data_IF_674132411439
#
_entry.id   IF_674132411439
#
_cell.length_a   1.000
_cell.length_b   1.000
_cell.length_c   1.000
_cell.angle_alpha   90.00
_cell.angle_beta   90.00
_cell.angle_gamma   90.00
#
_symmetry.space_group_name_H-M   'P 1'
#
loop_
_entity.id
_entity.type
_entity.pdbx_description
1 polymer ?
#
# COMPACT_ATOMS: atom_id res chain seq x y z
N UNK A 1 29.89 -8.26 22.90
CA UNK A 1 29.85 -6.97 22.72
C UNK A 1 28.54 -6.48 21.72
N UNK A 2 27.48 -6.11 22.58
CA UNK A 2 26.49 -6.16 21.77
C UNK A 2 26.09 -4.31 20.85
N UNK A 3 27.48 -3.43 21.42
CA UNK A 3 27.09 -2.24 20.57
C UNK A 3 28.61 -2.29 19.90
N UNK A 4 29.28 -1.62 18.52
CA UNK A 4 30.23 -1.04 18.06
C UNK A 4 30.41 0.49 18.04
N UNK A 5 30.86 0.69 19.53
CA UNK A 5 31.53 1.98 19.51
C UNK A 5 32.62 2.86 18.70
N UNK A 6 33.28 1.90 17.45
CA UNK A 6 34.19 2.61 17.04
C UNK A 6 33.65 3.32 15.55
N UNK A 7 32.20 2.95 15.64
CA UNK A 7 31.77 3.60 14.58
C UNK A 7 30.60 4.89 14.94
N UNK A 8 30.21 5.81 14.20
CA UNK A 8 29.10 7.03 14.68
C UNK A 8 28.58 7.42 13.21
N UNK A 9 27.24 6.88 13.84
CA UNK A 9 26.62 6.67 15.10
C UNK A 9 27.39 5.47 15.73
N UNK A 10 26.82 5.10 16.78
CA UNK A 10 27.20 3.37 17.62
C UNK A 10 26.22 2.46 16.83
N UNK A 11 26.32 1.69 16.12
CA UNK A 11 25.50 0.63 16.06
C UNK A 11 25.78 -0.76 16.43
N UNK A 12 24.58 -1.46 16.09
CA UNK A 12 24.67 -2.67 16.84
C UNK A 12 25.12 -3.55 16.38
N UNK A 13 26.04 -4.70 17.12
CA UNK A 13 26.65 -5.76 16.44
C UNK A 13 25.39 -6.87 16.06
N UNK A 14 25.68 -8.09 15.37
CA UNK A 14 25.13 -9.00 15.04
C UNK A 14 24.53 -9.36 16.37
N UNK A 15 25.25 -10.18 17.08
CA UNK A 15 24.62 -10.04 18.28
C UNK A 15 23.68 -9.12 19.19
N UNK A 16 24.13 -7.42 18.68
CA UNK A 16 23.38 -6.62 19.38
C UNK A 16 21.93 -6.63 18.87
N UNK A 17 22.17 -6.91 17.37
CA UNK A 17 20.52 -6.67 16.76
C UNK A 17 19.45 -8.01 17.30
N UNK A 18 20.37 -9.06 17.25
CA UNK A 18 19.76 -10.16 17.86
C UNK A 18 19.38 -10.30 19.40
N UNK A 19 20.40 -9.69 20.06
CA UNK A 19 19.25 -9.13 21.51
C UNK A 19 18.28 -7.36 21.26
N UNK A 20 18.88 -6.66 20.53
CA UNK A 20 17.79 -5.53 20.23
C UNK A 20 16.04 -6.06 19.63
N UNK A 21 16.31 -7.47 18.99
CA UNK A 21 15.04 -7.38 18.22
C UNK A 21 14.17 -8.03 19.38
N UNK A 22 14.95 -9.41 20.21
CA UNK A 22 14.06 -9.85 21.45
C UNK A 22 13.88 -9.07 22.52
N UNK A 23 14.53 -7.82 23.01
CA UNK A 23 13.99 -6.90 23.82
C UNK A 23 13.22 -5.71 23.36
N UNK A 24 12.61 -5.68 22.13
CA UNK A 24 11.69 -5.39 21.48
C UNK A 24 10.55 -5.87 21.29
N UNK A 25 10.52 -6.98 21.35
CA UNK A 25 9.37 -8.91 21.71
C UNK A 25 8.97 -8.08 22.72
N UNK A 26 9.80 -8.46 23.59
CA UNK A 26 9.63 -8.14 25.44
C UNK A 26 8.74 -7.03 25.77
N UNK A 27 9.10 -6.17 24.85
CA UNK A 27 8.44 -4.82 25.41
C UNK A 27 7.48 -4.68 24.98
N UNK A 28 6.86 -5.02 23.44
CA UNK A 28 6.16 -4.81 23.26
C UNK A 28 4.75 -6.24 23.64
N UNK A 29 5.45 -7.09 24.17
CA UNK A 29 4.38 -8.25 25.08
C UNK A 29 4.16 -7.42 26.06
N UNK A 30 4.82 -6.94 26.91
CA UNK A 30 4.60 -5.79 28.13
C UNK A 30 3.20 -5.20 27.76
N UNK A 31 3.64 -4.18 26.84
CA UNK A 31 2.52 -3.11 26.59
C UNK A 31 1.34 -3.78 25.74
N UNK A 32 1.02 -5.30 24.94
CA UNK A 32 0.26 -5.29 24.98
C UNK A 32 -0.72 -6.10 26.46
N UNK A 33 -0.03 -6.34 27.22
CA UNK A 33 -0.34 -6.98 28.20
C UNK A 33 -1.30 -5.31 28.62
N UNK A 34 -1.09 -4.45 28.66
CA UNK A 34 -1.81 -3.50 29.64
C UNK A 34 -2.87 -2.90 28.74
N UNK A 35 -2.51 -2.98 27.18
CA UNK A 35 -4.03 -2.77 26.88
C UNK A 35 -4.82 -3.91 26.55
N UNK A 36 -4.56 -5.03 26.76
CA UNK A 36 -5.73 -6.03 26.74
C UNK A 36 -6.45 -6.20 28.23
N UNK A 37 -5.87 -5.32 29.44
CA UNK A 37 -6.55 -4.50 30.77
C UNK A 37 -7.30 -3.79 30.44
N UNK A 38 -7.11 -2.53 29.76
CA UNK A 38 -7.86 -1.58 29.33
C UNK A 38 -9.30 -2.02 28.34
N UNK A 39 -8.43 -2.98 27.81
CA UNK A 39 -9.46 -3.38 26.55
C UNK A 39 -10.95 -4.29 27.77
N UNK A 40 -10.23 -5.00 28.49
CA UNK A 40 -11.36 -5.40 29.49
C UNK A 40 -12.59 -4.47 30.33
N UNK A 41 -12.35 -3.42 30.61
CA UNK A 41 -12.77 -2.30 30.51
C UNK A 41 -13.32 -1.80 30.06
N UNK A 42 -13.50 -1.66 28.73
CA UNK A 42 -14.38 -1.32 27.42
C UNK A 42 -13.62 0.21 27.06
N UNK A 43 -12.01 0.08 27.43
CA UNK A 43 -11.40 1.32 26.79
C UNK A 43 -10.68 1.01 25.43
N UNK A 44 -10.92 1.90 24.97
CA UNK A 44 -9.88 1.51 23.39
C UNK A 44 -9.02 2.18 23.72
N UNK A 45 -7.66 2.00 23.72
CA UNK A 45 -6.46 2.87 23.89
C UNK A 45 -5.25 2.15 23.66
N UNK A 46 -3.90 3.09 23.72
CA UNK A 46 -2.47 2.19 23.20
C UNK A 46 -2.23 2.79 21.71
N UNK A 47 -1.26 2.18 21.51
CA UNK A 47 -0.36 2.57 20.03
C UNK A 47 -1.26 1.28 19.28
N UNK A 48 -1.23 1.94 17.63
CA UNK A 48 -1.57 1.69 17.08
C UNK A 48 -0.75 1.88 15.46
N UNK A 49 -0.02 0.89 15.09
CA UNK A 49 1.03 1.18 14.41
C UNK A 49 0.62 0.64 12.66
N UNK A 50 0.37 1.29 11.98
CA UNK A 50 -0.44 0.99 10.54
C UNK A 50 0.91 1.26 9.35
N UNK A 51 0.68 0.14 8.74
CA UNK A 51 1.49 0.04 7.42
C UNK A 51 0.45 0.62 6.36
N UNK A 52 0.85 1.38 5.32
CA UNK A 52 -0.10 2.04 4.11
C UNK A 52 0.47 1.42 2.78
N UNK A 53 0.63 0.80 2.15
CA UNK A 53 1.04 0.71 0.60
C UNK A 53 0.57 2.55 0.03
N UNK A 54 1.85 2.79 -1.03
CA UNK A 54 1.81 3.91 -1.45
C UNK A 54 0.48 4.27 -2.21
N UNK A 55 0.70 3.42 -3.27
CA UNK A 55 -0.64 3.49 -4.14
C UNK A 55 -2.45 3.37 -3.32
N UNK A 56 -2.07 3.06 -1.79
CA UNK A 56 -3.71 3.55 -0.98
C UNK A 56 -3.44 5.25 -0.21
N UNK A 57 -2.29 5.47 -0.04
CA UNK A 57 -2.14 5.74 1.05
C UNK A 57 -2.22 7.88 1.29
N UNK A 58 -1.74 8.26 -0.17
CA UNK A 58 -2.98 9.16 -0.26
C UNK A 58 -4.11 9.67 -0.87
N UNK A 59 -5.08 8.74 -1.18
CA UNK A 59 -6.29 8.26 -1.74
C UNK A 59 -6.79 8.28 -0.10
N UNK A 60 -6.41 7.08 0.80
CA UNK A 60 -7.98 6.74 1.80
C UNK A 60 -6.97 7.47 3.02
N UNK A 61 -6.11 7.63 3.58
CA UNK A 61 -5.87 8.84 4.82
C UNK A 61 -6.73 9.52 4.74
N UNK A 62 -6.59 10.57 4.43
CA UNK A 62 -7.04 11.81 4.95
C UNK A 62 -8.93 11.29 5.10
N UNK A 63 -9.34 10.67 4.35
CA UNK A 63 -10.57 9.83 4.74
C UNK A 63 -11.35 9.63 5.62
N UNK A 64 -9.81 8.57 6.59
CA UNK A 64 -10.23 7.75 7.97
C UNK A 64 -9.91 9.05 8.87
N UNK A 65 -8.58 9.65 9.12
CA UNK A 65 -7.95 9.69 10.02
C UNK A 65 -8.20 10.73 10.64
N UNK A 66 -9.16 12.11 10.32
CA UNK A 66 -9.73 12.94 11.35
C UNK A 66 -11.23 12.26 11.86
N UNK A 67 -12.03 11.31 11.74
CA UNK A 67 -13.11 10.52 12.17
C UNK A 67 -11.96 9.65 13.51
N UNK A 68 -11.30 8.74 12.71
CA UNK A 68 -10.18 7.33 13.74
C UNK A 68 -9.82 8.42 15.45
N UNK A 69 -9.47 9.46 14.84
CA UNK A 69 -8.65 10.44 15.68
C UNK A 69 -9.67 11.06 17.01
N UNK A 70 -10.75 11.59 16.42
CA UNK A 70 -12.12 11.99 17.14
C UNK A 70 -12.92 10.96 17.96
N UNK A 71 -13.20 9.77 17.27
CA UNK A 71 -13.87 8.33 18.17
C UNK A 71 -12.28 7.55 18.86
N UNK A 72 -11.46 7.64 18.26
CA UNK A 72 -10.80 6.88 19.47
C UNK A 72 -8.90 8.01 20.03
N UNK A 73 -10.00 8.76 21.38
CA UNK A 73 -9.05 9.73 21.13
C UNK A 73 -7.72 9.30 22.11
N UNK A 74 -7.94 8.19 22.74
CA UNK A 74 -7.14 7.35 23.71
C UNK A 74 -5.84 6.42 22.52
N UNK A 75 -5.98 6.73 21.51
CA UNK A 75 -5.17 5.73 20.77
C UNK A 75 -4.11 6.43 20.09
N UNK A 76 -2.92 6.43 20.32
CA UNK A 76 -1.68 7.06 19.37
C UNK A 76 -2.16 6.44 18.16
N UNK A 77 -1.93 7.02 17.05
CA UNK A 77 -1.94 6.20 15.83
C UNK A 77 -0.77 6.51 14.85
N UNK A 78 0.37 5.53 14.90
CA UNK A 78 1.82 5.74 14.08
C UNK A 78 1.13 5.10 12.46
N UNK A 79 1.13 5.88 11.42
CA UNK A 79 1.22 6.01 10.29
C UNK A 79 2.71 5.74 9.30
N UNK A 80 2.78 4.36 8.89
CA UNK A 80 4.42 4.28 7.93
C UNK A 80 3.52 4.08 6.53
N UNK A 81 4.13 4.82 5.55
CA UNK A 81 3.84 4.14 4.24
C UNK A 81 4.98 3.60 3.50
N UNK A 82 4.62 2.45 2.77
CA UNK A 82 5.96 1.36 2.92
C UNK A 82 5.29 0.24 1.60
N UNK A 83 6.17 -0.05 0.54
CA UNK A 83 5.81 -1.32 -0.32
C UNK A 83 5.51 -2.36 0.65
N UNK A 84 4.99 -3.49 -0.07
CA UNK A 84 4.25 -4.41 0.18
C UNK A 84 5.18 -5.21 1.11
N UNK A 85 6.43 -5.79 0.45
CA UNK A 85 7.65 -6.68 0.87
C UNK A 85 7.73 -5.82 2.57
N UNK A 86 8.29 -4.34 3.11
CA UNK A 86 8.48 -3.80 3.95
C UNK A 86 7.60 -4.21 5.11
N UNK A 87 6.06 -4.09 4.57
CA UNK A 87 4.88 -4.53 5.39
C UNK A 87 4.74 -5.98 5.68
N UNK A 88 5.05 -7.16 4.91
CA UNK A 88 5.20 -8.21 5.21
C UNK A 88 6.16 -8.48 6.56
N UNK A 89 7.69 -8.20 6.52
CA UNK A 89 8.40 -8.31 7.12
C UNK A 89 8.13 -7.31 8.51
N UNK A 90 7.85 -6.19 8.20
CA UNK A 90 7.07 -5.59 9.39
C UNK A 90 6.69 -6.13 10.23
N UNK A 91 5.22 -6.37 9.48
CA UNK A 91 4.25 -7.12 10.37
C UNK A 91 4.87 -8.64 11.20
N UNK A 92 5.63 -9.17 10.21
CA UNK A 92 6.09 -10.33 10.80
C UNK A 92 6.97 -10.11 12.30
N UNK A 93 7.55 -9.05 11.91
CA UNK A 93 8.43 -8.40 13.16
C UNK A 93 7.81 -7.97 14.24
N UNK A 94 6.61 -7.74 14.13
CA UNK A 94 5.92 -6.85 15.05
C UNK A 94 6.08 -5.15 15.00
N UNK A 95 6.65 -5.04 14.28
CA UNK A 95 7.07 -3.33 13.73
C UNK A 95 6.20 -2.88 13.66
N UNK A 96 5.29 -3.20 12.91
CA UNK A 96 3.32 -2.68 12.57
C UNK A 96 2.56 -3.41 13.44
N UNK A 97 1.45 -3.01 13.51
CA UNK A 97 0.51 -3.81 13.80
C UNK A 97 -0.76 -4.29 13.07
N UNK A 98 -1.09 -3.20 12.36
CA UNK A 98 -2.23 -3.92 10.71
C UNK A 98 -1.08 -2.95 9.81
N UNK A 99 -2.15 -3.41 8.55
CA UNK A 99 -1.66 -2.86 7.18
C UNK A 99 -2.69 -2.52 6.40
N UNK A 100 -2.62 -1.78 5.32
CA UNK A 100 -3.39 -1.65 3.93
C UNK A 100 -2.75 -1.86 2.77
N UNK A 101 -3.34 -3.07 2.68
CA UNK A 101 -2.85 -3.87 1.53
C UNK A 101 -3.47 -3.93 0.39
N UNK A 102 -3.12 -4.41 -1.02
CA UNK A 102 -3.74 -5.44 -1.69
C UNK A 102 -3.76 -7.05 -1.56
N UNK A 103 -5.10 -6.93 -1.44
CA UNK A 103 -5.39 -8.63 -1.21
C UNK A 103 -5.01 -9.66 -1.74
N UNK A 104 -3.60 -10.61 -1.17
CA UNK A 104 -3.23 -11.85 -1.99
C UNK A 104 -2.01 -11.44 -2.09
N UNK A 105 -1.21 -10.72 -1.34
CA UNK A 105 -0.28 -10.38 -1.54
C UNK A 105 1.03 -10.28 -0.56
N UNK A 106 0.53 -10.81 0.68
CA UNK A 106 1.35 -10.76 1.81
C UNK A 106 2.07 -12.27 2.03
N UNK A 107 0.88 -13.39 1.43
CA UNK A 107 1.48 -14.43 2.10
C UNK A 107 1.64 -15.33 3.33
N UNK A 108 1.84 -16.16 3.36
CA UNK A 108 1.85 -16.70 4.61
C UNK A 108 2.33 -16.58 5.86
N UNK A 109 1.44 -16.49 6.56
CA UNK A 109 1.40 -16.29 8.42
C UNK A 109 0.34 -14.92 8.08
N UNK A 110 0.21 -13.91 7.11
CA UNK A 110 -0.46 -13.11 7.18
C UNK A 110 -1.94 -13.36 7.08
N UNK A 111 -3.01 -12.72 8.04
CA UNK A 111 -4.28 -13.27 8.03
C UNK A 111 -4.79 -11.34 6.95
N UNK A 112 -5.86 -11.53 5.97
CA UNK A 112 -6.16 -10.18 4.97
C UNK A 112 -7.65 -10.49 5.21
N UNK A 113 -8.18 -9.27 5.94
CA UNK A 113 -9.58 -9.37 5.52
C UNK A 113 -9.78 -8.12 4.32
N UNK A 114 -10.86 -8.19 3.50
CA UNK A 114 -10.91 -7.91 2.17
C UNK A 114 -11.92 -6.66 3.02
N UNK A 115 -11.45 -5.37 1.94
CA UNK A 115 -12.52 -3.98 2.55
C UNK A 115 -13.55 -3.77 1.85
N UNK A 116 -12.86 -3.90 0.07
CA UNK A 116 -13.59 -3.30 -0.99
C UNK A 116 -12.83 -3.38 -2.08
N UNK A 117 -13.71 -3.31 -3.40
CA UNK A 117 -12.80 -3.41 -4.35
C UNK A 117 -12.28 -1.99 -5.14
N UNK A 118 -11.17 -1.71 -5.92
CA UNK A 118 -10.75 -1.09 -6.07
C UNK A 118 -10.30 -1.35 -7.95
N UNK A 119 -10.66 -0.57 -8.88
CA UNK A 119 -10.96 -0.82 -10.20
C UNK A 119 -9.81 -0.20 -10.85
N UNK A 120 -9.52 -0.70 -12.37
CA UNK A 120 -8.29 0.02 -12.47
C UNK A 120 -9.23 0.97 -14.12
N UNK A 121 -8.47 1.87 -14.19
CA UNK A 121 -8.29 2.72 -15.11
C UNK A 121 -7.32 3.29 -15.93
N UNK A 122 -7.44 3.11 -17.75
CA UNK A 122 -6.30 4.10 -17.83
C UNK A 122 -6.35 5.27 -17.90
N UNK A 123 -5.42 5.97 -17.88
CA UNK A 123 -5.12 7.82 -17.86
C UNK A 123 -4.12 7.61 -18.72
N UNK A 124 -4.42 8.29 -20.20
CA UNK A 124 -3.86 8.05 -21.34
C UNK A 124 -4.15 9.36 -21.79
N UNK A 125 -2.45 9.63 -22.19
CA UNK A 125 -2.45 10.77 -22.77
C UNK A 125 -2.43 11.13 -24.29
N UNK A 126 -3.39 12.54 -24.87
CA UNK A 126 -3.50 12.83 -25.84
C UNK A 126 -3.11 12.91 -27.02
N UNK A 127 -1.97 12.12 -27.25
CA UNK A 127 -1.00 11.81 -27.90
C UNK A 127 -0.90 10.63 -28.25
N UNK A 128 -1.42 9.44 -27.83
CA UNK A 128 -1.66 8.61 -27.67
C UNK A 128 -2.52 7.63 -28.64
N UNK A 129 -2.62 7.04 -29.68
CA UNK A 129 -3.41 6.66 -30.11
C UNK A 129 -4.78 5.80 -29.44
N UNK A 130 -5.07 5.51 -28.52
CA UNK A 130 -5.85 5.10 -27.35
C UNK A 130 -6.53 6.16 -27.40
N UNK A 131 -6.27 7.56 -26.91
CA UNK A 131 -6.86 8.29 -26.27
C UNK A 131 -8.42 8.67 -26.51
N UNK A 132 -8.83 8.81 -28.22
CA UNK A 132 -10.21 8.21 -28.59
C UNK A 132 -10.96 7.21 -28.13
N UNK A 133 -10.51 6.30 -27.58
CA UNK A 133 -11.34 5.31 -27.08
C UNK A 133 -11.87 5.29 -25.63
N UNK A 134 -13.61 5.85 -25.50
CA UNK A 134 -13.39 5.61 -24.23
C UNK A 134 -13.85 4.07 -23.37
N UNK A 135 -13.46 2.90 -23.87
CA UNK A 135 -12.79 1.98 -23.41
C UNK A 135 -11.51 1.04 -24.30
N UNK A 136 -11.13 0.61 -23.45
CA UNK A 136 -9.66 0.04 -24.02
C UNK A 136 -9.50 -1.84 -23.78
N UNK A 137 -9.24 -2.22 -24.43
CA UNK A 137 -9.18 -3.64 -24.14
C UNK A 137 -7.33 -3.95 -23.73
N UNK A 138 -7.17 -4.81 -22.52
CA UNK A 138 -6.07 -4.72 -22.07
C UNK A 138 -5.27 -5.59 -23.21
N UNK A 139 -5.65 -5.90 -24.16
CA UNK A 139 -4.76 -6.44 -25.20
C UNK A 139 -4.37 -5.63 -26.39
N UNK A 140 -4.94 -4.55 -26.00
CA UNK A 140 -4.82 -3.21 -26.98
C UNK A 140 -3.75 -2.47 -26.96
N UNK A 141 -3.15 -2.37 -25.23
CA UNK A 141 -2.62 -1.28 -24.35
C UNK A 141 -0.75 -2.03 -25.04
N UNK A 142 -0.13 -1.15 -25.81
CA UNK A 142 1.41 -1.60 -26.42
C UNK A 142 2.19 -1.19 -25.16
N UNK A 143 3.19 -2.46 -24.40
CA UNK A 143 4.23 -2.10 -23.35
C UNK A 143 5.03 -1.29 -23.88
N UNK A 144 5.21 -0.46 -24.82
CA UNK A 144 6.33 0.77 -25.11
C UNK A 144 5.79 1.58 -24.81
N UNK A 145 4.05 2.13 -24.28
CA UNK A 145 3.57 3.36 -24.14
C UNK A 145 3.44 3.05 -22.93
N UNK A 146 3.48 2.19 -22.26
CA UNK A 146 2.90 2.02 -20.45
C UNK A 146 3.69 2.28 -19.48
N UNK A 147 3.48 3.18 -18.73
CA UNK A 147 4.51 3.99 -17.62
C UNK A 147 3.80 3.24 -16.99
N UNK A 148 4.46 2.62 -15.80
CA UNK A 148 4.01 1.65 -14.47
C UNK A 148 5.28 1.84 -13.25
N UNK A 149 4.87 1.88 -12.23
CA UNK A 149 5.97 2.14 -11.00
C UNK A 149 6.93 1.40 -10.92
N UNK A 150 7.69 1.69 -10.05
CA UNK A 150 9.29 0.88 -9.83
C UNK A 150 8.52 -0.63 -8.84
N UNK A 151 9.62 -1.36 -9.15
CA UNK A 151 9.79 -2.64 -8.78
C UNK A 151 9.36 -2.62 -7.21
N UNK A 152 9.01 -3.55 -6.11
CA UNK A 152 8.45 -3.59 -5.26
C UNK A 152 6.43 -2.86 -4.79
N UNK A 153 6.43 -2.42 -5.60
CA UNK A 153 5.40 -1.96 -5.80
C UNK A 153 3.81 -2.98 -6.06
N UNK A 154 3.12 -3.89 -5.35
CA UNK A 154 2.36 -5.12 -6.14
C UNK A 154 1.19 -4.98 -6.87
N UNK A 155 1.27 -3.31 -7.08
CA UNK A 155 0.06 -2.66 -8.43
C UNK A 155 0.79 -2.70 -9.86
N UNK A 156 2.15 -2.46 -9.36
CA UNK A 156 3.13 -3.15 -10.94
C UNK A 156 2.75 -4.53 -11.42
N UNK A 157 3.24 -5.38 -9.97
CA UNK A 157 3.12 -6.44 -10.46
C UNK A 157 1.73 -6.98 -11.19
N UNK A 158 0.84 -6.65 -10.39
CA UNK A 158 -0.83 -6.62 -10.79
C UNK A 158 -0.88 -6.30 -12.37
N UNK A 159 -0.38 -5.10 -12.85
CA UNK A 159 -0.44 -4.39 -13.64
C UNK A 159 0.24 -5.48 -15.26
N UNK A 160 1.40 -5.94 -14.53
CA UNK A 160 2.24 -6.59 -15.49
C UNK A 160 1.41 -7.92 -15.69
N UNK A 161 0.93 -8.64 -14.89
CA UNK A 161 0.25 -9.81 -14.82
C UNK A 161 -1.54 -9.52 -15.80
N UNK A 162 -1.93 -8.56 -15.44
CA UNK A 162 -2.57 -7.72 -16.22
C UNK A 162 -2.91 -8.07 -17.87
N UNK A 163 -1.57 -7.27 -17.97
CA UNK A 163 -1.01 -6.48 -19.45
C UNK A 163 -0.48 -8.24 -19.88
N UNK A 164 -0.16 -9.62 -19.04
CA UNK A 164 0.10 -10.64 -19.57
C UNK A 164 1.76 -10.11 -20.32
N UNK A 165 2.14 -8.84 -19.69
CA UNK A 165 3.25 -8.59 -20.45
C UNK A 165 4.17 -9.62 -20.32
N UNK A 166 4.86 -10.30 -21.63
CA UNK A 166 6.22 -11.02 -21.90
C UNK A 166 7.29 -10.16 -21.24
N UNK A 167 8.06 -10.83 -20.39
CA UNK A 167 9.57 -9.75 -19.99
C UNK A 167 10.55 -9.33 -20.74
N UNK A 168 9.96 -8.71 -22.08
CA UNK A 168 11.63 -7.98 -22.81
C UNK A 168 10.50 -7.27 -23.83
N UNK A 169 10.14 -6.03 -23.49
CA UNK A 169 10.28 -4.75 -24.45
C UNK A 169 10.75 -3.55 -23.75
N UNK A 170 11.88 -3.10 -24.24
CA UNK A 170 12.50 -1.59 -23.75
C UNK A 170 11.89 -1.10 -23.97
N UNK A 171 10.67 -0.02 -23.04
CA UNK A 171 10.30 1.21 -23.34
C UNK A 171 11.23 1.88 -23.46
N UNK A 172 10.54 3.49 -24.52
CA UNK A 172 11.59 4.33 -24.34
C UNK A 172 12.27 4.69 -23.49
N UNK A 173 11.41 4.96 -22.23
CA UNK A 173 11.73 5.33 -20.96
C UNK A 173 11.62 4.23 -20.13
N UNK A 174 13.00 4.07 -19.30
CA UNK A 174 13.29 3.18 -17.98
C UNK A 174 13.14 4.55 -16.74
N UNK A 175 11.37 4.18 -16.55
CA UNK A 175 11.10 5.21 -15.29
C UNK A 175 10.63 4.11 -14.29
N UNK A 176 11.58 4.75 -13.58
CA UNK A 176 11.38 3.83 -11.88
C UNK A 176 10.62 5.05 -10.52
N UNK A 177 9.44 4.82 -10.47
CA UNK A 177 8.48 6.11 -9.61
C UNK A 177 7.59 5.24 -8.55
N UNK A 178 7.76 5.80 -7.53
CA UNK A 178 6.95 4.75 -6.20
C UNK A 178 5.32 6.25 -6.49
N UNK A 179 5.38 6.39 -6.78
CA UNK A 179 4.24 8.06 -7.31
C UNK A 179 3.33 7.92 -8.52
N UNK A 180 2.27 7.51 -8.19
CA UNK A 180 1.36 7.84 -9.39
C UNK A 180 0.96 8.98 -10.19
N UNK A 181 0.65 9.87 -9.04
CA UNK A 181 1.16 11.15 -9.64
C UNK A 181 1.98 11.86 -10.29
N UNK A 182 3.34 11.23 -10.36
CA UNK A 182 4.49 11.74 -11.46
C UNK A 182 4.28 10.76 -12.45
N UNK A 183 3.57 9.29 -12.23
CA UNK A 183 3.40 8.91 -13.61
C UNK A 183 2.54 9.91 -14.29
N UNK A 184 0.88 10.00 -13.81
CA UNK A 184 0.16 11.13 -14.42
C UNK A 184 0.97 12.12 -15.36
N UNK A 185 1.41 12.85 -14.48
CA UNK A 185 2.31 13.75 -14.84
C UNK A 185 3.30 13.71 -16.35
N UNK A 186 3.75 12.25 -15.79
CA UNK A 186 5.04 12.12 -17.12
C UNK A 186 3.67 11.55 -18.68
N UNK A 187 2.87 10.88 -17.88
CA UNK A 187 1.84 10.82 -19.76
C UNK A 187 1.37 11.71 -19.68
N UNK A 188 1.27 13.52 -19.51
CA UNK A 188 0.87 14.36 -19.40
C UNK A 188 1.38 14.91 -20.31
N UNK A 189 2.58 14.81 -20.25
CA UNK A 189 4.60 15.34 -21.40
C UNK A 189 4.31 14.72 -22.55
N UNK A 190 3.82 13.55 -22.64
CA UNK A 190 4.39 12.67 -23.18
C UNK A 190 3.59 11.92 -24.21
N UNK A 191 3.58 10.83 -25.54
CA UNK A 191 2.60 10.01 -25.77
C UNK A 191 2.35 8.96 -25.25
N UNK A 192 2.25 8.59 -24.16
CA UNK A 192 1.98 7.44 -22.91
C UNK A 192 0.67 7.30 -22.59
N UNK A 193 0.77 6.09 -21.75
CA UNK A 193 -0.60 5.49 -20.65
C UNK A 193 0.08 5.47 -19.28
N UNK A 194 -0.84 5.41 -18.40
CA UNK A 194 -0.56 4.44 -17.38
C UNK A 194 -1.93 4.22 -16.57
N UNK A 195 -1.74 2.71 -16.02
CA UNK A 195 -3.19 2.33 -15.28
C UNK A 195 -3.22 2.94 -13.20
N UNK A 196 -4.06 3.30 -13.23
CA UNK A 196 -4.57 4.00 -12.39
C UNK A 196 -5.64 3.42 -11.70
N UNK A 197 -6.05 3.36 -9.91
CA UNK A 197 -6.83 2.95 -9.34
C UNK A 197 -8.05 3.82 -8.84
N UNK A 198 -9.00 3.32 -9.08
CA UNK A 198 -10.86 3.96 -9.05
C UNK A 198 -10.12 5.24 -7.74
N UNK A 199 -9.68 5.11 -6.75
CA UNK A 199 -9.38 5.74 -5.67
C UNK A 199 -8.69 7.06 -6.25
N UNK A 200 -7.75 6.93 -7.32
CA UNK A 200 -6.84 8.17 -7.33
C UNK A 200 -7.97 8.70 -8.33
N UNK A 201 -9.00 8.49 -8.71
CA UNK A 201 -9.54 9.05 -10.03
C UNK A 201 -10.66 10.62 -9.49
N UNK A 202 -10.76 10.36 -8.29
CA UNK A 202 -11.50 11.75 -7.66
C UNK A 202 -9.91 12.53 -7.46
N UNK A 203 -9.53 12.75 -7.03
CA UNK A 203 -7.95 13.79 -7.09
C UNK A 203 -7.83 14.25 -8.91
N UNK A 204 -7.96 13.53 -10.02
CA UNK A 204 -7.76 14.01 -10.87
C UNK A 204 -8.58 15.58 -11.80
N UNK A 205 -8.04 16.60 -12.23
CA UNK A 205 -8.29 17.95 -12.27
C UNK A 205 -9.29 17.49 -13.60
N UNK A 206 -10.46 18.39 -13.45
CA UNK A 206 -11.58 18.58 -14.30
C UNK A 206 -11.73 18.53 -15.88
N UNK A 207 -10.34 19.53 -16.11
CA UNK A 207 -9.58 19.65 -17.37
C UNK A 207 -8.62 18.58 -18.06
N UNK A 208 -8.54 17.42 -16.85
CA UNK A 208 -8.43 15.93 -17.56
C UNK A 208 -8.53 14.55 -17.18
N UNK A 209 -9.75 15.35 -17.15
CA UNK A 209 -10.90 13.84 -17.11
C UNK A 209 -11.23 12.88 -18.49
N UNK A 210 -10.96 13.37 -18.97
CA UNK A 210 -10.91 13.15 -20.69
C UNK A 210 -9.70 11.94 -21.00
N UNK A 211 -8.39 12.32 -20.19
CA UNK A 211 -8.00 11.24 -19.95
C UNK A 211 -8.08 9.89 -19.96
N UNK A 212 -9.27 9.60 -18.55
CA UNK A 212 -9.71 8.56 -18.07
C UNK A 212 -10.31 7.59 -19.36
N UNK A 213 -9.99 6.32 -19.37
CA UNK A 213 -10.75 5.36 -19.78
C UNK A 213 -10.78 4.28 -19.20
N UNK A 214 -12.21 3.31 -19.73
CA UNK A 214 -12.46 2.44 -18.79
C UNK A 214 -11.42 1.31 -19.36
N UNK A 215 -10.96 0.06 -18.39
CA UNK A 215 -10.60 -1.29 -18.98
C UNK A 215 -11.65 -2.40 -19.12
N UNK A 216 -11.57 -3.14 -20.40
CA UNK A 216 -12.53 -4.65 -20.66
C UNK A 216 -11.34 -6.07 -20.35
N UNK A 217 -11.60 -6.83 -20.60
CA UNK A 217 -11.37 -8.40 -20.18
C UNK A 217 -10.27 -7.75 -19.31
N UNK A 218 -10.09 -9.08 -18.47
CA UNK A 218 -9.56 -9.56 -17.57
C UNK A 218 -9.71 -8.93 -15.75
N UNK A 219 -9.07 -9.44 -14.97
CA UNK A 219 -9.26 -8.81 -13.41
C UNK A 219 -8.94 -7.10 -13.81
N UNK A 220 -9.85 -6.14 -13.94
CA UNK A 220 -9.92 -4.94 -14.29
C UNK A 220 -10.39 -4.07 -12.75
N UNK A 221 -9.35 -5.00 -11.47
CA UNK A 221 -9.80 -4.31 -10.24
C UNK A 221 -8.79 -5.14 -9.51
N UNK A 222 -8.38 -4.60 -8.28
CA UNK A 222 -8.02 -5.06 -7.02
C UNK A 222 -8.71 -5.33 -5.56
N UNK A 223 -8.49 -5.89 -5.05
CA UNK A 223 -9.38 -5.93 -3.79
C UNK A 223 -8.29 -5.39 -2.52
N UNK A 224 -9.08 -4.41 -2.13
CA UNK A 224 -8.07 -3.64 -0.47
C UNK A 224 -8.69 -4.37 0.82
N UNK A 225 -7.53 -4.60 1.43
CA UNK A 225 -7.58 -5.54 2.82
C UNK A 225 -6.64 -4.84 3.70
N UNK A 226 -7.50 -4.91 5.24
CA UNK A 226 -6.47 -5.23 6.16
C UNK A 226 -5.79 -6.23 5.94
N UNK A 227 -4.26 -6.49 6.97
CA UNK A 227 -3.52 -7.40 6.87
C UNK A 227 -3.14 -6.80 7.97
N UNK A 228 -3.27 -8.41 9.15
CA UNK A 228 -2.45 -8.31 10.43
C UNK A 228 -1.99 -9.79 10.41
N UNK A 229 -0.82 -9.69 11.28
CA UNK A 229 -0.24 -11.09 11.42
C UNK A 229 -1.44 -12.33 12.44
N UNK A 230 -1.29 -13.17 12.34
CA UNK A 230 -2.29 -14.72 12.19
C UNK A 230 -2.23 -14.78 13.62
N UNK A 231 -1.55 -14.28 14.53
CA UNK A 231 -1.49 -14.18 16.08
C UNK A 231 -1.59 -13.23 16.64
N UNK A 232 -2.26 -12.05 15.94
CA UNK A 232 -2.49 -10.59 16.36
C UNK A 232 -2.95 -10.86 17.32
N UNK A 233 -3.38 -10.11 18.55
CA UNK A 233 -4.50 -10.93 20.05
C UNK A 233 -5.51 -9.65 19.98
N UNK A 234 -5.40 -8.22 18.76
CA UNK A 234 -6.42 -7.09 18.94
C UNK A 234 -7.17 -6.93 18.72
N UNK A 235 -7.79 -7.72 18.03
CA UNK A 235 -9.42 -7.91 17.27
C UNK A 235 -9.78 -7.01 17.23
N UNK A 236 -10.43 -6.28 18.30
CA UNK A 236 -11.30 -5.14 18.87
C UNK A 236 -10.64 -3.67 17.88
N UNK A 237 -9.57 -3.40 17.92
CA UNK A 237 -9.35 -2.62 16.54
C UNK A 237 -9.31 -3.03 15.03
N UNK A 238 -9.34 -4.16 15.32
CA UNK A 238 -9.78 -4.71 13.49
C UNK A 238 -10.99 -4.16 13.06
N UNK A 239 -12.45 -4.79 14.20
CA UNK A 239 -13.50 -4.26 13.98
C UNK A 239 -14.01 -3.09 13.84
N UNK A 240 -13.21 -2.25 14.03
CA UNK A 240 -13.66 -0.41 13.63
C UNK A 240 -13.16 -0.40 12.61
N UNK A 241 -12.58 -0.92 11.23
CA UNK A 241 -12.86 -1.02 10.24
C UNK A 241 -13.60 -1.60 9.07
N UNK A 242 -14.72 -1.86 9.80
CA UNK A 242 -16.07 -2.29 9.03
C UNK A 242 -17.12 -1.29 9.08
N UNK A 243 -17.41 -0.88 7.73
CA UNK A 243 -18.65 0.45 7.68
C UNK A 243 -20.02 -0.32 8.16
N UNK A 244 -20.13 0.31 9.28
CA UNK A 244 -21.47 0.06 9.59
C UNK A 244 -22.85 0.37 8.34
#
# INVERSE_FOLDING_TARGET
>A
QLLDRSKKPVIATEAGEVVLERARETLRAYDNIRESVAELKGEIAGRLRLGVIPTIAPYLLHKFIPDFVRDYPKVELEISEMVTSDIVEALKRDRIDAALVASGTCGEGILEQELFNDRFYAYVSPENPLYERQNIRIEEIDLKDLVILSPGNCMRDQIIELCQARRSMPSHYSFESGSLDTLMRIVDCTSCLTIIPEMAVEYIPSDRRDRLKTLSKGATSRKIAVAVRRTYVKLSLIHISEPT
#
